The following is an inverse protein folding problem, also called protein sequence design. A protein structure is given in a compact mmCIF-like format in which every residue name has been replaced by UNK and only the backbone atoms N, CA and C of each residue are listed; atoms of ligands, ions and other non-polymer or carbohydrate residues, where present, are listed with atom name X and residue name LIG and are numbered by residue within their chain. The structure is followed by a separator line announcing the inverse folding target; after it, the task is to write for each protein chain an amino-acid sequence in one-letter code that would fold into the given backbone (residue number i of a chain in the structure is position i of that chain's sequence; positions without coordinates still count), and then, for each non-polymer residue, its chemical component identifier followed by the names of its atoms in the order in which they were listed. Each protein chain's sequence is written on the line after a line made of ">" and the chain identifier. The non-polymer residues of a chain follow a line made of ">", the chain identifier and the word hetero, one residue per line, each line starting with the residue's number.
data_IF_784609035554
#
_entry.id   IF_784609035554
#
_cell.length_a   1.000
_cell.length_b   1.000
_cell.length_c   1.000
_cell.angle_alpha   90.00
_cell.angle_beta   90.00
_cell.angle_gamma   90.00
#
_symmetry.space_group_name_H-M   'P 1'
#
loop_
_entity.id
_entity.type
_entity.pdbx_description
1 polymer ?
#
# COMPACT_ATOMS: atom_id res chain seq x y z
N UNK A 1 -33.64 -21.12 4.52
CA UNK A 1 -32.39 -22.22 5.41
C UNK A 1 -30.97 -20.78 5.30
N UNK A 2 -31.07 -20.17 6.54
CA UNK A 2 -29.90 -18.81 6.64
C UNK A 2 -28.76 -19.59 6.49
N UNK A 3 -28.23 -19.91 6.42
CA UNK A 3 -26.94 -20.81 6.53
C UNK A 3 -25.96 -18.84 7.20
N UNK A 4 -25.51 -19.15 8.44
CA UNK A 4 -24.75 -18.71 9.43
C UNK A 4 -23.56 -18.74 8.50
N UNK A 5 -22.69 -18.03 8.18
CA UNK A 5 -21.27 -17.82 7.86
C UNK A 5 -20.43 -17.90 9.26
N UNK A 6 -20.01 -18.63 9.44
CA UNK A 6 -18.73 -18.88 10.61
C UNK A 6 -18.00 -18.01 10.27
N UNK A 7 -17.46 -16.92 11.87
CA UNK A 7 -16.53 -16.50 11.29
C UNK A 7 -15.25 -16.99 11.02
N UNK A 8 -14.53 -17.15 9.75
CA UNK A 8 -13.30 -17.42 9.48
C UNK A 8 -12.51 -16.79 10.69
N UNK A 9 -12.23 -17.50 11.68
CA UNK A 9 -10.70 -17.66 11.89
C UNK A 9 -9.87 -17.59 11.09
N UNK A 10 -8.73 -15.96 10.87
CA UNK A 10 -7.72 -16.04 10.80
C UNK A 10 -6.74 -17.22 10.34
N UNK A 11 -6.56 -17.73 9.45
CA UNK A 11 -5.85 -19.43 9.42
C UNK A 11 -4.26 -18.75 8.77
N UNK A 12 -3.14 -19.51 8.42
CA UNK A 12 -1.94 -19.63 7.98
C UNK A 12 -2.12 -20.10 6.88
N UNK A 13 -1.79 -19.46 5.88
CA UNK A 13 -1.44 -19.46 4.12
C UNK A 13 -0.50 -19.42 3.85
N UNK A 14 0.07 -19.75 2.50
CA UNK A 14 1.23 -19.15 2.10
C UNK A 14 1.95 -21.08 1.35
N UNK A 15 2.93 -20.25 0.62
CA UNK A 15 3.56 -21.80 -0.04
C UNK A 15 2.51 -22.60 -0.88
N UNK A 16 2.13 -23.78 -0.60
CA UNK A 16 1.66 -24.65 -1.44
C UNK A 16 -0.41 -24.69 -0.67
N UNK A 17 -0.59 -23.67 0.48
CA UNK A 17 -1.52 -23.45 0.98
C UNK A 17 -2.14 -22.52 0.31
N UNK A 18 -3.49 -22.55 -0.22
CA UNK A 18 -4.53 -20.91 -0.82
C UNK A 18 -4.28 -20.26 0.47
N UNK A 19 -4.60 -18.96 0.17
CA UNK A 19 -5.42 -17.81 1.11
C UNK A 19 -6.51 -17.41 0.95
N UNK A 20 -7.41 -17.03 2.00
CA UNK A 20 -8.51 -16.48 2.09
C UNK A 20 -8.41 -15.33 2.99
N UNK A 21 -9.57 -14.66 2.61
CA UNK A 21 -9.87 -12.96 3.77
C UNK A 21 -9.06 -13.41 4.91
N UNK A 22 -8.44 -12.77 5.49
CA UNK A 22 -8.22 -12.42 6.80
C UNK A 22 -7.04 -13.21 7.67
N UNK A 23 -6.24 -14.48 6.13
CA UNK A 23 -5.44 -15.25 6.75
C UNK A 23 -4.03 -14.77 6.94
N UNK A 24 -3.18 -15.08 7.80
CA UNK A 24 -1.78 -14.90 7.58
C UNK A 24 -0.79 -15.43 6.98
N UNK A 25 0.03 -14.85 5.69
CA UNK A 25 0.91 -15.42 4.71
C UNK A 25 2.27 -15.70 5.94
N UNK A 26 2.60 -16.98 5.99
CA UNK A 26 3.87 -17.23 6.61
C UNK A 26 4.87 -17.98 5.94
N UNK A 27 4.51 -17.63 4.64
CA UNK A 27 5.27 -18.29 3.37
C UNK A 27 4.98 -18.02 1.85
N UNK A 28 6.21 -17.47 1.42
CA UNK A 28 6.00 -16.83 0.07
C UNK A 28 4.23 -17.28 -0.73
N UNK A 29 4.08 -16.57 -1.66
CA UNK A 29 3.05 -16.78 -2.75
C UNK A 29 2.66 -15.73 -3.83
N UNK A 30 2.75 -16.68 -4.98
CA UNK A 30 2.02 -16.02 -5.94
C UNK A 30 0.81 -16.55 -5.71
N UNK A 31 -0.49 -15.36 -6.24
CA UNK A 31 -1.94 -15.77 -6.13
C UNK A 31 -2.26 -16.57 -7.69
N UNK A 32 -3.24 -17.12 -7.59
CA UNK A 32 -4.08 -18.34 -8.17
C UNK A 32 -5.19 -18.15 -8.43
N UNK A 33 -6.20 -19.12 -9.10
CA UNK A 33 -7.40 -19.54 -8.87
C UNK A 33 -8.05 -19.90 -7.90
N UNK A 34 -7.02 -20.79 -6.56
CA UNK A 34 -7.53 -21.42 -5.79
C UNK A 34 -7.30 -20.38 -4.54
N UNK A 35 -7.19 -19.36 -4.49
CA UNK A 35 -7.08 -18.47 -3.55
C UNK A 35 -8.36 -17.60 -3.36
N UNK A 36 -9.22 -17.26 -2.21
CA UNK A 36 -10.41 -17.20 -2.25
C UNK A 36 -10.16 -15.38 -1.51
N UNK A 37 -9.35 -15.11 -1.55
CA UNK A 37 -8.80 -13.59 -1.37
C UNK A 37 -9.23 -12.79 -2.68
N UNK A 38 -9.21 -13.48 -3.53
CA UNK A 38 -9.32 -12.64 -5.04
C UNK A 38 -10.66 -12.70 -4.94
N UNK A 39 -11.73 -13.64 -4.80
CA UNK A 39 -13.14 -14.31 -5.00
C UNK A 39 -14.39 -12.91 -5.32
N UNK A 40 -14.07 -12.52 -3.69
CA UNK A 40 -14.87 -11.60 -3.56
C UNK A 40 -14.43 -10.42 -2.39
N UNK A 41 -15.40 -10.13 -1.45
CA UNK A 41 -15.44 -8.66 -1.01
C UNK A 41 -14.87 -9.32 0.30
N UNK A 42 -13.08 -8.61 1.07
CA UNK A 42 -13.00 -9.09 2.67
C UNK A 42 -13.66 -7.91 3.32
N UNK A 43 -14.54 -9.10 4.40
CA UNK A 43 -15.34 -8.25 5.29
C UNK A 43 -14.49 -7.64 6.51
N UNK A 44 -12.91 -7.76 6.25
CA UNK A 44 -12.45 -7.22 7.55
C UNK A 44 -10.62 -7.09 6.31
N UNK A 45 -9.55 -7.83 6.55
CA UNK A 45 -8.45 -7.20 5.93
C UNK A 45 -8.35 -8.69 4.76
N UNK A 46 -7.66 -8.28 3.85
CA UNK A 46 -7.57 -9.56 2.96
C UNK A 46 -6.11 -10.28 3.13
N UNK A 47 -5.11 -9.76 3.52
CA UNK A 47 -4.19 -10.54 4.24
C UNK A 47 -3.39 -10.15 5.26
N UNK A 48 -2.84 -10.62 6.00
CA UNK A 48 -1.74 -10.48 6.92
C UNK A 48 -0.46 -10.99 6.65
N UNK A 49 0.60 -10.00 6.52
CA UNK A 49 1.97 -10.46 6.64
C UNK A 49 2.46 -10.28 8.46
N UNK A 50 3.00 -11.01 9.20
CA UNK A 50 3.58 -11.33 10.40
C UNK A 50 5.05 -11.63 10.77
N UNK A 51 5.46 -12.11 9.33
CA UNK A 51 6.93 -12.92 9.43
C UNK A 51 7.70 -11.89 8.56
N UNK A 52 8.58 -11.97 8.66
CA UNK A 52 10.11 -11.28 7.81
C UNK A 52 10.50 -11.86 6.72
N UNK A 53 10.72 -11.32 5.36
CA UNK A 53 11.13 -11.90 4.29
C UNK A 53 9.91 -12.45 3.37
N UNK A 54 8.92 -12.08 3.63
CA UNK A 54 8.06 -12.87 2.49
C UNK A 54 7.96 -11.99 1.28
N UNK A 55 7.46 -12.70 0.27
CA UNK A 55 7.34 -11.95 -1.17
C UNK A 55 5.77 -12.24 -1.47
N UNK A 56 4.85 -11.18 -1.45
CA UNK A 56 3.95 -11.61 -2.31
C UNK A 56 3.02 -11.07 -3.09
N UNK A 57 3.49 -11.98 -4.28
CA UNK A 57 2.61 -11.83 -5.71
C UNK A 57 1.25 -11.62 -5.99
N UNK A 58 0.69 -10.60 -6.42
CA UNK A 58 -0.54 -10.71 -7.04
C UNK A 58 -1.04 -11.37 -7.99
N UNK A 59 0.12 -11.48 -8.92
CA UNK A 59 0.13 -11.99 -10.11
C UNK A 59 -1.17 -11.55 -11.08
N UNK A 60 -1.36 -10.19 -11.22
CA UNK A 60 -2.09 -9.47 -11.71
C UNK A 60 -3.72 -9.26 -11.32
N UNK A 61 -3.63 -10.29 -10.33
CA UNK A 61 -5.15 -10.49 -9.27
C UNK A 61 -5.63 -9.07 -8.78
N UNK A 62 -6.91 -9.40 -8.63
CA UNK A 62 -7.34 -7.94 -7.33
C UNK A 62 -7.76 -8.61 -6.36
N UNK A 63 -7.25 -7.95 -4.87
CA UNK A 63 -7.70 -8.29 -3.93
C UNK A 63 -8.55 -7.23 -3.13
N UNK A 64 -10.07 -7.43 -2.86
CA UNK A 64 -10.69 -6.32 -2.63
C UNK A 64 -11.88 -6.64 -1.58
N UNK A 65 -12.41 -5.19 -0.77
CA UNK A 65 -12.37 -4.99 0.35
C UNK A 65 -14.23 -4.34 0.30
N UNK A 66 -15.04 -4.50 1.80
CA UNK A 66 -16.28 -3.89 1.89
C UNK A 66 -16.29 -2.46 2.36
N UNK A 67 -15.12 -2.29 2.43
CA UNK A 67 -14.56 -0.63 3.45
C UNK A 67 -14.25 -0.67 4.63
N UNK A 68 -13.22 -2.24 5.47
CA UNK A 68 -13.20 -2.12 6.36
C UNK A 68 -11.63 -2.91 6.47
N UNK A 69 -10.83 -3.02 7.54
CA UNK A 69 -9.56 -3.54 7.68
C UNK A 69 -8.58 -2.67 6.35
N UNK A 70 -7.60 -3.62 6.31
CA UNK A 70 -6.47 -3.36 5.70
C UNK A 70 -6.26 -4.07 3.82
N UNK A 71 -6.11 -3.86 2.92
CA UNK A 71 -5.83 -5.25 1.92
C UNK A 71 -4.62 -5.95 2.05
N UNK A 72 -3.61 -5.10 2.42
CA UNK A 72 -2.69 -5.62 2.99
C UNK A 72 -2.05 -5.46 4.15
N UNK A 73 -2.27 -6.13 5.51
CA UNK A 73 -1.72 -5.74 6.68
C UNK A 73 -0.36 -6.30 6.67
N UNK A 74 0.74 -5.34 7.29
CA UNK A 74 1.86 -5.93 7.92
C UNK A 74 1.86 -5.49 9.19
N UNK A 75 2.44 -6.94 9.99
CA UNK A 75 2.68 -6.40 11.55
C UNK A 75 3.75 -6.85 11.96
N UNK A 76 4.68 -5.88 12.01
CA UNK A 76 5.87 -6.37 12.86
C UNK A 76 6.72 -7.46 12.15
N UNK A 77 6.83 -7.13 10.62
CA UNK A 77 7.71 -7.53 9.85
C UNK A 77 8.62 -6.47 9.04
N UNK A 78 9.24 -6.87 8.76
CA UNK A 78 10.40 -6.17 8.00
C UNK A 78 10.95 -7.21 6.56
N UNK A 79 11.45 -6.71 5.74
CA UNK A 79 11.99 -7.89 4.08
C UNK A 79 10.86 -8.27 2.98
N UNK A 80 9.36 -7.71 3.77
CA UNK A 80 8.34 -8.07 3.19
C UNK A 80 8.71 -7.38 1.46
N UNK A 81 7.91 -8.22 0.35
CA UNK A 81 7.61 -7.78 -1.02
C UNK A 81 5.98 -7.70 -1.30
N UNK A 82 5.42 -6.90 -2.09
CA UNK A 82 3.98 -6.87 -2.07
C UNK A 82 3.91 -6.27 -3.90
N UNK A 83 3.60 -7.23 -4.59
CA UNK A 83 3.96 -6.97 -6.04
C UNK A 83 2.61 -7.27 -7.08
N UNK A 84 2.83 -6.68 -8.17
CA UNK A 84 2.15 -6.81 -9.55
C UNK A 84 0.39 -7.39 -9.24
N UNK A 85 -0.48 -6.38 -9.10
CA UNK A 85 -2.08 -6.42 -9.32
C UNK A 85 -2.31 -5.31 -8.36
N UNK A 86 -4.26 -5.35 -7.68
CA UNK A 86 -4.72 -4.27 -7.75
C UNK A 86 -5.07 -4.82 -6.09
N UNK A 87 -5.45 -3.56 -5.47
CA UNK A 87 -6.03 -3.33 -4.11
C UNK A 87 -6.68 -2.43 -3.70
N UNK A 88 -8.29 -2.72 -3.83
CA UNK A 88 -9.44 -1.63 -3.87
C UNK A 88 -10.54 -1.82 -2.87
N UNK A 89 -10.90 -0.80 -2.00
CA UNK A 89 -12.59 -0.84 -1.72
C UNK A 89 -12.22 -1.22 0.17
N UNK A 90 -11.02 -0.99 0.79
CA UNK A 90 -10.51 -1.07 2.32
C UNK A 90 -10.39 0.15 3.23
N UNK A 91 -10.36 -0.16 3.94
CA UNK A 91 -10.04 1.25 4.96
C UNK A 91 -9.10 2.00 4.67
N UNK A 92 -8.11 1.03 4.29
CA UNK A 92 -6.39 1.68 3.86
C UNK A 92 -5.67 0.33 2.92
N UNK A 93 -5.27 0.45 1.98
CA UNK A 93 -4.94 -0.57 0.78
C UNK A 93 -4.04 -1.53 1.44
N UNK A 94 -2.77 -0.70 1.87
CA UNK A 94 -1.90 -1.39 2.52
C UNK A 94 -1.24 -0.51 3.96
N UNK A 95 -1.45 -1.28 4.66
CA UNK A 95 -0.88 -0.77 5.94
C UNK A 95 -0.24 -1.93 7.09
N UNK A 96 1.24 -0.79 7.20
CA UNK A 96 2.15 -1.40 8.17
C UNK A 96 2.84 -0.31 9.37
N UNK A 97 1.68 0.23 9.78
CA UNK A 97 1.91 0.91 11.01
C UNK A 97 1.80 0.61 12.71
N UNK A 98 1.46 -1.10 12.47
CA UNK A 98 0.79 -1.16 14.16
C UNK A 98 0.71 -2.83 14.05
N UNK A 99 1.09 -3.42 15.30
CA UNK A 99 1.84 -3.04 15.93
C UNK A 99 3.94 -3.01 15.67
N UNK A 100 4.21 -2.32 16.29
CA UNK A 100 5.70 -2.41 15.74
C UNK A 100 6.68 -3.78 16.13
N UNK A 101 7.62 -4.03 15.06
CA UNK A 101 7.98 -3.13 14.10
C UNK A 101 7.73 -3.02 13.32
N UNK A 102 7.93 -1.52 12.56
CA UNK A 102 7.18 -1.22 11.13
C UNK A 102 8.04 -1.62 10.22
N UNK A 103 7.36 -1.77 8.98
CA UNK A 103 7.48 -2.49 7.65
C UNK A 103 9.23 -1.22 7.07
N UNK A 104 10.49 -2.28 7.36
CA UNK A 104 11.45 -1.88 6.73
C UNK A 104 12.09 -2.79 5.88
N UNK A 105 13.14 -2.30 4.74
CA UNK A 105 13.75 -2.95 4.03
C UNK A 105 12.33 -3.85 3.10
N UNK A 106 11.43 -3.00 2.98
CA UNK A 106 10.01 -3.71 2.20
C UNK A 106 10.32 -3.30 0.81
N UNK A 107 9.71 -3.86 -0.16
CA UNK A 107 9.45 -3.48 -1.41
C UNK A 107 7.72 -3.61 -1.78
N UNK A 108 7.75 -2.31 -2.04
CA UNK A 108 6.01 -2.50 -2.77
C UNK A 108 6.04 -1.54 -4.52
N UNK A 109 5.56 -2.80 -5.12
CA UNK A 109 6.08 -2.62 -6.49
C UNK A 109 4.83 -3.04 -8.13
N UNK A 110 4.46 -1.97 -9.03
CA UNK A 110 3.60 -2.29 -9.70
C UNK A 110 2.40 -2.85 -9.49
N UNK A 111 2.16 -2.18 -8.36
CA UNK A 111 0.75 -2.17 -7.55
C UNK A 111 -0.59 -1.09 -8.19
N UNK A 112 -1.88 -1.86 -8.01
CA UNK A 112 -2.86 -0.53 -8.14
C UNK A 112 -3.59 -0.49 -6.88
N UNK A 113 -3.77 0.51 -6.60
CA UNK A 113 -3.99 0.80 -4.70
C UNK A 113 -5.26 1.56 -5.40
N UNK A 114 -6.34 1.47 -5.26
CA UNK A 114 -7.31 2.53 -5.50
C UNK A 114 -8.91 2.37 -4.65
N UNK A 115 -9.71 3.30 -4.80
CA UNK A 115 -10.65 3.22 -4.15
C UNK A 115 -10.94 2.77 -2.54
N UNK A 116 -9.86 2.84 -1.91
CA UNK A 116 -10.12 2.80 -0.36
C UNK A 116 -10.78 4.15 0.81
N UNK A 117 -10.81 3.78 1.49
CA UNK A 117 -11.92 4.84 2.41
C UNK A 117 -10.88 6.16 3.14
N UNK A 118 -9.42 4.93 3.19
CA UNK A 118 -8.27 6.65 3.99
C UNK A 118 -7.56 6.34 3.09
N UNK A 119 -6.32 6.02 3.27
CA UNK A 119 -4.72 6.42 2.76
C UNK A 119 -4.99 5.14 1.77
N UNK A 120 -4.55 4.87 0.63
CA UNK A 120 -4.03 3.92 -0.79
C UNK A 120 -2.89 3.33 -0.11
N UNK A 121 -1.57 3.51 0.54
CA UNK A 121 -0.61 2.91 1.41
C UNK A 121 -0.06 3.95 2.47
N UNK A 122 -0.18 3.11 3.07
CA UNK A 122 0.62 3.66 4.88
C UNK A 122 1.44 3.09 5.40
N UNK A 123 2.69 3.58 5.28
CA UNK A 123 3.79 2.37 5.72
C UNK A 123 4.60 3.33 6.53
N UNK A 124 4.88 2.88 7.70
CA UNK A 124 5.94 3.37 8.99
C UNK A 124 7.07 2.58 8.36
N UNK A 125 8.42 2.80 9.01
CA UNK A 125 9.71 1.80 8.92
C UNK A 125 10.10 2.67 7.68
N UNK A 126 11.98 2.38 7.60
CA UNK A 126 13.06 2.89 6.90
C UNK A 126 13.54 1.49 6.06
N UNK A 127 14.47 2.35 4.88
CA UNK A 127 14.53 1.92 3.90
C UNK A 127 14.08 1.06 3.15
N UNK A 128 12.74 1.34 2.72
CA UNK A 128 11.59 0.98 2.07
C UNK A 128 11.60 1.55 0.19
N UNK A 129 11.57 0.92 -0.52
CA UNK A 129 11.30 1.09 -2.23
C UNK A 129 9.72 0.63 -2.84
N UNK A 130 9.06 1.76 -3.02
CA UNK A 130 8.21 1.72 -3.60
C UNK A 130 8.09 2.69 -4.88
N UNK A 131 7.90 1.14 -5.78
CA UNK A 131 8.27 1.72 -7.00
C UNK A 131 6.73 1.35 -8.10
N UNK A 132 6.43 2.28 -9.03
CA UNK A 132 5.38 2.28 -9.77
C UNK A 132 4.30 1.69 -9.57
N UNK A 133 4.08 2.16 -8.27
CA UNK A 133 2.52 2.36 -7.66
C UNK A 133 1.78 3.50 -8.12
N UNK A 134 0.69 3.05 -8.57
CA UNK A 134 -0.28 3.82 -9.15
C UNK A 134 -1.43 3.95 -7.66
N UNK A 135 -1.56 4.72 -6.86
CA UNK A 135 -2.36 4.79 -6.05
C UNK A 135 -3.43 6.48 -5.91
N UNK A 136 -4.55 6.07 -6.42
CA UNK A 136 -5.79 6.91 -7.38
C UNK A 136 -6.77 6.54 -6.54
N UNK A 137 -7.80 7.71 -6.03
CA UNK A 137 -8.92 7.71 -5.81
C UNK A 137 -9.49 7.06 -4.15
N UNK A 138 -8.21 7.10 -3.43
CA UNK A 138 -8.45 6.99 -2.11
C UNK A 138 -9.28 8.36 -1.49
N UNK A 139 -9.51 7.87 -0.12
CA UNK A 139 -10.58 9.09 0.79
C UNK A 139 -9.39 9.83 1.04
N UNK A 140 -8.18 9.37 1.23
CA UNK A 140 -7.40 10.66 2.25
C UNK A 140 -5.81 10.51 1.22
N UNK A 141 -4.46 9.90 1.09
CA UNK A 141 -3.54 9.96 1.17
C UNK A 141 -3.46 8.78 0.38
N UNK A 142 -2.82 9.39 -1.14
CA UNK A 142 -2.35 8.38 -2.20
C UNK A 142 -1.55 7.09 -1.34
N UNK A 143 -0.19 7.53 -1.41
CA UNK A 143 1.11 6.76 -0.68
C UNK A 143 1.26 7.81 0.32
N UNK A 144 1.73 7.33 1.35
CA UNK A 144 1.89 8.02 3.10
C UNK A 144 3.50 6.77 3.64
N UNK A 145 4.16 7.81 3.41
CA UNK A 145 5.32 6.89 4.26
C UNK A 145 6.16 8.14 5.35
N UNK A 146 5.90 7.11 6.75
CA UNK A 146 6.92 7.53 7.18
C UNK A 146 8.48 6.96 8.06
N UNK A 147 9.10 7.60 7.94
CA UNK A 147 10.37 6.79 8.42
C UNK A 147 11.95 7.32 7.56
N UNK A 148 12.99 6.75 7.96
CA UNK A 148 14.34 7.18 7.13
C UNK A 148 14.65 6.46 5.83
N UNK A 149 15.09 7.19 4.97
CA UNK A 149 15.69 6.41 3.72
C UNK A 149 14.88 5.45 2.85
N UNK A 150 13.79 6.51 2.89
CA UNK A 150 12.28 5.79 1.86
C UNK A 150 12.83 5.83 0.51
N UNK A 151 12.42 5.35 -0.59
CA UNK A 151 12.89 5.37 -2.33
C UNK A 151 11.01 5.40 -2.83
N UNK A 152 11.04 6.47 -3.06
CA UNK A 152 9.48 6.37 -3.82
C UNK A 152 9.62 6.77 -5.43
N UNK A 153 9.92 5.92 -6.11
CA UNK A 153 9.86 6.07 -7.99
C UNK A 153 8.80 5.94 -8.55
N UNK A 154 9.04 6.52 -9.67
CA UNK A 154 8.23 6.14 -11.22
C UNK A 154 6.59 5.91 -10.45
N UNK A 155 6.00 6.29 -9.67
CA UNK A 155 4.64 6.18 -9.10
C UNK A 155 4.02 7.40 -9.10
N UNK A 156 2.79 7.50 -9.21
CA UNK A 156 1.84 7.76 -9.59
C UNK A 156 0.47 8.01 -8.20
N UNK A 157 0.12 9.08 -8.01
CA UNK A 157 -0.44 9.58 -6.91
C UNK A 157 -1.57 10.61 -7.09
N UNK A 158 -2.44 9.91 -7.65
CA UNK A 158 -4.04 11.10 -8.39
C UNK A 158 -5.28 11.11 -7.69
N UNK A 159 -5.85 12.06 -7.82
CA UNK A 159 -7.43 12.49 -7.74
C UNK A 159 -7.78 11.69 -5.70
N UNK A 160 -6.68 12.14 -4.89
CA UNK A 160 -6.84 11.45 -3.99
C UNK A 160 -7.26 12.74 -3.07
N UNK A 161 -8.24 12.41 -2.14
CA UNK A 161 -8.72 13.82 -0.95
C UNK A 161 -7.75 14.78 -0.46
N UNK A 162 -6.37 13.72 -0.06
CA UNK A 162 -5.77 14.99 0.30
C UNK A 162 -4.48 14.81 -0.41
N UNK A 163 -3.13 14.66 0.10
CA UNK A 163 -1.66 15.02 -0.50
C UNK A 163 -1.86 13.37 -1.01
N UNK A 164 -1.44 13.98 -2.31
CA UNK A 164 -1.02 12.90 -3.15
C UNK A 164 0.30 11.35 -3.02
N UNK A 165 1.74 12.48 -2.48
CA UNK A 165 2.63 10.91 -2.25
C UNK A 165 2.99 12.65 -0.97
N UNK A 166 2.97 11.53 0.14
CA UNK A 166 3.77 12.43 1.69
C UNK A 166 4.53 11.24 1.89
N UNK A 167 5.72 12.08 2.24
CA UNK A 167 6.88 11.12 2.80
C UNK A 167 7.56 12.17 4.01
N UNK A 168 7.51 11.94 5.42
CA UNK A 168 7.51 12.23 6.73
C UNK A 168 8.66 11.46 7.09
N UNK A 169 9.99 12.09 6.85
CA UNK A 169 11.09 11.76 6.96
C UNK A 169 12.40 12.39 6.10
N UNK A 170 13.49 11.39 6.41
CA UNK A 170 13.97 11.67 4.78
C UNK A 170 14.47 10.61 3.83
N UNK A 171 14.85 10.36 2.57
CA UNK A 171 14.44 9.95 1.60
C UNK A 171 14.72 10.29 0.42
N UNK A 172 14.30 9.82 -0.40
CA UNK A 172 14.49 10.25 -1.90
C UNK A 172 13.05 9.62 -3.08
N UNK A 173 12.76 10.94 -3.49
CA UNK A 173 12.00 11.02 -4.76
C UNK A 173 12.09 11.57 -6.27
N UNK A 174 11.94 10.61 -7.05
CA UNK A 174 12.21 10.19 -8.52
C UNK A 174 11.11 10.33 -9.28
N UNK A 175 10.61 10.91 -10.56
CA UNK A 175 10.16 10.67 -11.51
C UNK A 175 8.46 10.27 -11.32
N UNK A 176 8.13 10.90 -10.11
CA UNK A 176 6.57 10.48 -9.39
C UNK A 176 5.86 11.74 -10.18
N UNK A 177 4.37 11.00 -10.66
CA UNK A 177 3.17 11.86 -10.44
C UNK A 177 2.36 12.20 -9.95
N UNK A 178 2.35 13.43 -9.37
CA UNK A 178 0.87 13.51 -8.44
C UNK A 178 -0.30 14.77 -9.23
N UNK A 179 -1.29 14.29 -9.17
CA UNK A 179 -2.16 15.53 -10.34
C UNK A 179 -3.48 15.02 -9.56
N UNK A 180 -4.34 16.29 -9.75
CA UNK A 180 -5.35 16.46 -9.18
C UNK A 180 -6.09 15.58 -7.82
N UNK A 181 -5.16 15.73 -6.59
CA UNK A 181 -5.47 15.47 -5.26
C UNK A 181 -6.07 17.27 -4.63
N UNK A 182 -6.75 16.85 -3.68
CA UNK A 182 -7.30 17.63 -3.00
C UNK A 182 -6.57 18.78 -2.33
N UNK A 183 -5.32 18.31 -1.65
CA UNK A 183 -4.11 18.54 -0.84
C UNK A 183 -3.25 18.90 -2.00
N UNK A 184 -2.04 18.79 -1.32
CA UNK A 184 -0.92 18.85 -1.82
C UNK A 184 -0.42 17.51 -2.61
N UNK A 185 -0.14 18.52 -3.69
CA UNK A 185 0.51 16.75 -5.10
C UNK A 185 1.13 15.73 -4.35
N UNK A 186 2.90 16.65 -3.60
CA UNK A 186 4.22 15.68 -3.06
C UNK A 186 4.82 16.57 -2.33
N UNK A 187 4.34 15.99 -0.67
CA UNK A 187 4.55 16.60 0.31
C UNK A 187 5.62 15.63 0.87
N UNK A 188 7.20 16.32 1.05
CA UNK A 188 8.25 15.75 1.17
C UNK A 188 9.35 16.55 1.17
N UNK A 189 9.21 17.30 2.30
CA UNK A 189 10.17 18.59 3.03
C UNK A 189 11.72 18.17 3.53
N UNK A 190 11.35 16.79 3.97
CA UNK A 190 13.26 15.99 4.42
C UNK A 190 13.63 15.49 3.33
N UNK A 191 12.82 15.14 1.95
CA UNK A 191 13.41 14.43 1.13
C UNK A 191 14.43 15.12 0.18
N UNK A 192 15.35 14.33 -0.55
CA UNK A 192 15.80 14.44 -2.00
C UNK A 192 15.36 14.67 -3.00
N UNK A 193 14.38 15.17 -3.63
CA UNK A 193 14.39 15.43 -5.12
C UNK A 193 15.32 14.86 -6.06
N UNK A 194 15.03 13.57 -6.59
CA UNK A 194 16.14 13.04 -7.74
C UNK A 194 15.65 13.44 -9.07
N UNK A 195 14.83 14.43 -9.21
CA UNK A 195 14.63 15.10 -10.48
C UNK A 195 13.55 13.80 -11.48
N UNK A 196 12.68 14.45 -12.30
CA UNK A 196 11.44 14.42 -13.32
C UNK A 196 10.20 14.38 -12.23
N UNK A 197 10.02 14.52 -10.94
CA UNK A 197 8.68 14.40 -10.46
C UNK A 197 7.65 15.55 -10.86
N UNK A 198 6.52 15.41 -11.09
CA UNK A 198 5.71 16.29 -11.40
C UNK A 198 4.45 16.55 -10.86
N UNK A 199 4.02 17.65 -10.18
CA UNK A 199 2.68 17.84 -9.36
C UNK A 199 2.02 19.07 -10.35
N UNK A 200 0.89 18.66 -10.63
CA UNK A 200 -0.02 19.40 -11.47
C UNK A 200 -1.39 18.91 -11.03
N UNK A 201 -2.18 20.38 -11.07
CA UNK A 201 -3.44 20.65 -10.82
C UNK A 201 -3.96 20.32 -9.29
N UNK A 202 -3.09 20.09 -8.35
CA UNK A 202 -3.32 19.94 -7.14
C UNK A 202 -3.84 20.98 -6.49
N UNK A 203 -4.60 20.88 -4.61
CA UNK A 203 -5.78 21.57 -4.39
C UNK A 203 -4.62 22.83 -3.74
N UNK A 204 -3.14 22.17 -3.42
CA UNK A 204 -2.55 23.18 -2.63
C UNK A 204 -0.98 22.59 -2.87
N UNK A 205 0.24 23.79 -2.52
CA UNK A 205 1.52 23.35 -3.08
C UNK A 205 2.18 23.07 -1.80
N UNK A 206 2.78 21.40 -2.46
CA UNK A 206 3.49 21.00 -1.36
C UNK A 206 5.39 21.09 -1.84
N UNK A 207 5.99 20.55 -1.14
CA UNK A 207 7.54 20.51 -1.37
C UNK A 207 8.20 18.92 -1.58
N UNK A 208 9.74 19.42 -2.01
CA UNK A 208 10.32 17.96 -2.22
C UNK A 208 11.72 18.75 -1.85
N UNK A 209 12.11 18.34 -0.66
CA UNK A 209 13.55 18.95 0.08
C UNK A 209 13.31 20.36 -0.35
N UNK A 210 12.22 21.25 -0.13
CA UNK A 210 12.11 22.43 0.18
C UNK A 210 11.76 23.47 -1.36
N UNK A 211 11.91 22.28 -2.25
CA UNK A 211 11.40 22.48 -3.85
C UNK A 211 9.96 22.62 -3.82
N UNK A 212 9.35 23.55 -4.81
CA UNK A 212 7.58 23.29 -4.52
C UNK A 212 7.34 21.94 -5.87
N UNK A 213 6.02 21.77 -5.08
CA UNK A 213 5.58 20.47 -6.02
C UNK A 213 4.48 21.03 -5.64
#
# INVERSE_FOLDING_TARGET
>A
MLGFAAPVLAADCGGAVPCDCGDTLVDDRTLTEDDLVTHGQCPGNGLVIATDDIDLDLNDRTISGSGSGAGVRIEGAEGVTVANGKIRGFFRGIDATNPAPNASQSVFEDLKITDNDEDGIKVEGNNNLLRKVKSTSNGRHGINVVGGNNFIKNSRADENEQVGIKLQGNGKLKDNTAKKNGGKGIDAPGAQDGGGNKCKKNGGTGTIGGTPC
#
